data_IF_900875597428
#
_entry.id   IF_900875597428
#
_cell.length_a   1.000
_cell.length_b   1.000
_cell.length_c   1.000
_cell.angle_alpha   90.00
_cell.angle_beta   90.00
_cell.angle_gamma   90.00
#
_symmetry.space_group_name_H-M   'P 1'
#
loop_
_entity.id
_entity.type
_entity.pdbx_description
1 polymer ?
#
# COMPACT_ATOMS: atom_id res chain seq x y z
N UNK A 1 -37.38 -15.69 -19.37
CA UNK A 1 -36.40 -14.50 -19.58
C UNK A 1 -35.63 -14.12 -18.19
N UNK A 2 -34.50 -15.13 -18.07
CA UNK A 2 -34.01 -14.80 -16.62
C UNK A 2 -32.69 -13.63 -17.11
N UNK A 3 -32.48 -11.92 -16.01
CA UNK A 3 -32.29 -11.28 -16.67
C UNK A 3 -30.61 -11.24 -16.35
N UNK A 4 -29.67 -10.88 -17.10
CA UNK A 4 -28.32 -11.05 -17.59
C UNK A 4 -27.85 -9.79 -16.33
N UNK A 5 -28.65 -8.61 -15.38
CA UNK A 5 -28.15 -8.02 -14.81
C UNK A 5 -28.09 -8.46 -13.20
N UNK A 6 -28.54 -9.40 -13.33
CA UNK A 6 -28.43 -10.51 -11.63
C UNK A 6 -26.71 -11.19 -11.48
N UNK A 7 -26.55 -11.61 -12.86
CA UNK A 7 -25.29 -12.65 -12.88
C UNK A 7 -24.20 -11.68 -12.24
N UNK A 8 -23.90 -10.52 -12.97
CA UNK A 8 -22.94 -9.56 -12.97
C UNK A 8 -22.44 -8.97 -11.77
N UNK A 9 -23.41 -8.66 -11.05
CA UNK A 9 -23.21 -7.84 -9.41
C UNK A 9 -22.99 -9.18 -8.21
N UNK A 10 -23.53 -10.77 -8.44
CA UNK A 10 -23.22 -11.71 -7.63
C UNK A 10 -21.60 -11.69 -7.82
N UNK A 11 -21.00 -11.62 -9.19
CA UNK A 11 -19.35 -12.11 -9.39
C UNK A 11 -18.85 -11.32 -8.51
N UNK A 12 -19.29 -9.90 -8.60
CA UNK A 12 -18.34 -8.92 -8.10
C UNK A 12 -18.54 -8.67 -5.96
N UNK A 13 -19.62 -9.47 -6.23
CA UNK A 13 -20.07 -9.31 -4.28
C UNK A 13 -18.83 -10.21 -4.08
N UNK A 14 -19.11 -11.39 -5.18
CA UNK A 14 -18.08 -12.97 -4.63
C UNK A 14 -16.81 -12.44 -4.86
N UNK A 15 -16.08 -11.99 -5.25
CA UNK A 15 -14.93 -11.33 -5.34
C UNK A 15 -14.57 -10.90 -4.57
N UNK A 16 -15.12 -9.47 -4.16
CA UNK A 16 -15.00 -8.67 -2.78
C UNK A 16 -15.03 -9.72 -1.87
N UNK A 17 -16.04 -10.50 -1.49
CA UNK A 17 -16.47 -11.60 -0.33
C UNK A 17 -15.27 -12.35 -0.31
N UNK A 18 -14.36 -13.03 -1.47
CA UNK A 18 -13.13 -13.92 -1.36
C UNK A 18 -11.65 -13.33 -1.45
N UNK A 19 -11.76 -11.53 -1.67
CA UNK A 19 -10.58 -10.53 -1.57
C UNK A 19 -10.70 -10.78 -0.02
N UNK A 20 -11.94 -10.22 0.98
CA UNK A 20 -11.90 -10.35 2.21
C UNK A 20 -11.87 -11.75 2.74
N UNK A 21 -12.10 -12.74 2.41
CA UNK A 21 -11.76 -14.00 2.86
C UNK A 21 -10.13 -14.30 2.85
N UNK A 22 -9.67 -14.31 1.58
CA UNK A 22 -8.08 -14.15 1.94
C UNK A 22 -7.77 -13.14 2.25
N UNK A 23 -7.79 -12.09 3.02
CA UNK A 23 -7.22 -11.43 3.97
C UNK A 23 -7.73 -12.12 5.11
N UNK A 24 -9.53 -12.42 5.53
CA UNK A 24 -9.04 -13.09 6.60
C UNK A 24 -8.67 -14.13 6.99
N UNK A 25 -8.05 -15.22 6.22
CA UNK A 25 -7.01 -16.16 6.06
C UNK A 25 -5.63 -15.46 6.78
N UNK A 26 -5.16 -14.37 6.63
CA UNK A 26 -4.00 -13.62 7.32
C UNK A 26 -4.58 -13.11 8.59
N UNK A 27 -5.97 -13.50 8.89
CA UNK A 27 -6.30 -13.17 10.62
C UNK A 27 -5.76 -13.93 11.72
N UNK A 28 -4.92 -14.72 11.33
CA UNK A 28 -3.41 -15.28 11.70
C UNK A 28 -2.64 -14.33 11.34
N UNK A 29 -2.47 -12.79 11.84
CA UNK A 29 -1.08 -12.25 11.76
C UNK A 29 -0.17 -12.98 12.82
N UNK A 30 0.24 -14.10 12.87
CA UNK A 30 1.62 -14.33 13.28
C UNK A 30 2.28 -13.26 13.47
N UNK A 31 2.04 -12.57 14.47
CA UNK A 31 3.01 -11.51 14.79
C UNK A 31 4.35 -12.49 15.33
N UNK A 32 5.08 -13.43 14.30
CA UNK A 32 6.32 -13.59 14.08
C UNK A 32 7.19 -12.61 15.59
N UNK A 33 7.24 -13.19 16.34
CA UNK A 33 8.14 -12.78 17.63
C UNK A 33 9.72 -12.73 17.59
N UNK A 34 10.36 -13.13 16.05
CA UNK A 34 11.50 -12.84 15.93
C UNK A 34 11.55 -11.34 15.51
N UNK A 35 12.21 -10.79 16.30
CA UNK A 35 12.68 -9.15 15.90
C UNK A 35 13.46 -9.47 14.52
N UNK A 36 12.99 -9.19 13.38
CA UNK A 36 13.86 -9.04 12.39
C UNK A 36 14.49 -7.66 12.36
N UNK A 37 15.81 -8.17 12.71
CA UNK A 37 16.52 -7.06 12.78
C UNK A 37 16.56 -6.36 11.21
N UNK A 38 16.33 -4.71 11.52
CA UNK A 38 15.89 -3.76 10.68
C UNK A 38 17.34 -3.69 10.41
N UNK A 39 17.67 -3.97 9.44
CA UNK A 39 18.95 -3.31 8.32
C UNK A 39 19.48 -1.60 9.04
N UNK A 40 20.56 -1.66 9.05
CA UNK A 40 21.08 0.00 8.96
C UNK A 40 20.39 0.76 8.01
N UNK A 41 20.09 0.87 6.72
CA UNK A 41 19.67 1.38 5.82
C UNK A 41 18.01 1.96 6.12
N UNK A 42 17.23 0.76 6.82
CA UNK A 42 16.00 0.55 7.15
C UNK A 42 15.89 1.26 8.16
N UNK A 43 16.82 1.36 9.40
CA UNK A 43 16.72 1.85 10.35
C UNK A 43 16.66 3.74 10.14
N UNK A 44 17.74 3.90 9.05
CA UNK A 44 17.95 5.04 9.09
C UNK A 44 16.88 5.65 8.27
N UNK A 45 16.34 4.87 7.42
CA UNK A 45 15.16 5.63 6.29
C UNK A 45 13.75 5.79 7.78
N UNK A 46 13.96 4.80 7.89
CA UNK A 46 12.66 4.96 9.29
C UNK A 46 12.68 6.18 10.60
N UNK A 47 14.06 6.47 10.85
CA UNK A 47 14.71 7.66 11.58
C UNK A 47 13.88 9.25 10.90
N UNK A 48 14.02 9.36 9.36
CA UNK A 48 13.97 10.42 8.81
C UNK A 48 12.24 10.58 8.69
N UNK A 49 11.41 9.42 8.93
CA UNK A 49 9.94 9.64 8.78
C UNK A 49 9.54 10.70 9.98
N UNK A 50 9.01 11.72 9.80
CA UNK A 50 8.41 12.76 10.45
C UNK A 50 7.18 11.59 10.93
N UNK A 51 6.36 12.18 12.24
CA UNK A 51 4.89 12.35 12.88
C UNK A 51 4.20 13.10 12.61
N UNK A 52 2.87 12.72 12.13
CA UNK A 52 1.95 13.55 11.41
C UNK A 52 2.50 14.04 10.11
N UNK A 53 0.84 14.19 9.08
CA UNK A 53 1.15 14.34 7.83
C UNK A 53 1.68 15.58 7.15
N UNK A 54 1.77 16.67 8.52
CA UNK A 54 2.72 17.61 8.50
C UNK A 54 3.90 18.11 8.44
N UNK A 55 4.30 16.62 8.67
CA UNK A 55 6.11 16.21 8.67
C UNK A 55 6.68 15.30 7.88
N UNK A 56 5.70 15.14 6.67
CA UNK A 56 5.91 13.70 5.43
C UNK A 56 7.46 14.30 5.14
N UNK A 57 8.02 13.48 4.68
CA UNK A 57 9.20 13.33 4.25
C UNK A 57 9.18 12.56 2.32
N UNK A 58 9.83 13.72 1.70
CA UNK A 58 9.83 12.93 0.03
C UNK A 58 11.05 11.90 0.03
N UNK A 59 10.95 11.43 -1.02
CA UNK A 59 12.01 10.38 -1.16
C UNK A 59 13.13 11.08 -2.07
N UNK A 60 12.81 12.02 -2.86
CA UNK A 60 14.69 12.88 -2.68
C UNK A 60 14.92 13.79 -1.42
N UNK A 61 14.29 13.92 -0.39
CA UNK A 61 14.76 14.29 0.84
C UNK A 61 15.27 13.26 1.84
N UNK A 62 14.82 11.79 1.33
CA UNK A 62 15.63 11.10 2.09
C UNK A 62 16.79 10.50 1.20
N UNK A 63 16.59 10.69 -0.31
CA UNK A 63 17.79 10.42 -1.12
C UNK A 63 18.71 11.24 -1.05
N UNK A 64 18.51 12.72 -0.28
CA UNK A 64 19.71 13.74 -0.35
C UNK A 64 20.64 13.57 1.28
N UNK A 65 19.87 12.70 1.93
CA UNK A 65 20.39 12.41 3.44
C UNK A 65 21.61 11.04 2.73
N UNK A 66 21.03 9.89 2.70
CA UNK A 66 21.48 9.09 2.53
C UNK A 66 21.70 8.17 1.20
N UNK A 67 21.68 8.71 0.44
CA UNK A 67 21.91 8.05 -1.10
C UNK A 67 20.78 7.10 -1.15
N UNK A 68 21.07 6.78 -2.76
CA UNK A 68 20.24 5.88 -3.40
C UNK A 68 19.41 6.22 -4.85
N UNK A 69 18.48 5.50 -4.81
CA UNK A 69 17.67 5.47 -5.88
C UNK A 69 16.02 5.56 -5.47
N UNK A 70 14.91 6.15 -6.34
CA UNK A 70 13.73 6.61 -6.01
C UNK A 70 13.26 4.73 -5.65
N UNK A 71 13.60 3.72 -6.49
CA UNK A 71 13.06 2.64 -6.37
C UNK A 71 13.54 1.96 -5.27
N UNK A 72 14.52 1.80 -5.27
CA UNK A 72 15.01 1.53 -3.40
C UNK A 72 14.65 1.79 -2.59
N UNK A 73 14.55 3.15 -2.47
CA UNK A 73 13.56 3.61 -1.12
C UNK A 73 12.65 3.73 -0.49
N UNK A 74 12.00 3.27 -2.30
CA UNK A 74 9.96 3.01 -1.93
C UNK A 74 10.20 1.41 -1.69
N UNK A 75 11.02 0.94 -2.47
CA UNK A 75 10.81 -0.75 -1.71
C UNK A 75 11.52 -0.80 0.09
N UNK A 76 12.33 -0.50 0.50
CA UNK A 76 12.44 -0.27 1.46
C UNK A 76 11.47 -0.16 2.86
N UNK A 77 10.67 1.51 2.36
CA UNK A 77 9.52 1.82 2.41
C UNK A 77 8.50 0.56 2.49
N UNK A 78 8.24 -0.30 1.69
CA UNK A 78 7.26 -1.47 1.76
C UNK A 78 7.57 -2.32 2.61
N UNK A 79 9.36 -2.83 2.57
CA UNK A 79 8.98 -3.80 3.97
C UNK A 79 8.84 -3.44 5.20
N UNK A 80 9.39 -2.23 5.49
CA UNK A 80 9.25 -1.52 6.72
C UNK A 80 7.66 -1.92 7.05
N UNK A 81 6.87 -1.60 6.07
CA UNK A 81 5.56 -1.07 6.56
C UNK A 81 4.96 -3.20 6.40
N UNK A 82 4.62 -3.94 5.09
CA UNK A 82 4.78 -5.55 4.79
C UNK A 82 5.18 -5.86 5.86
N UNK A 83 6.68 -6.25 6.00
CA UNK A 83 7.04 -7.16 6.76
C UNK A 83 8.12 -7.21 8.49
N UNK A 84 7.72 -5.46 8.20
CA UNK A 84 8.49 -4.98 9.82
C UNK A 84 7.15 -4.37 10.39
N UNK A 85 6.13 -4.24 10.18
CA UNK A 85 4.76 -4.04 10.43
C UNK A 85 4.66 -2.12 10.86
N UNK A 86 5.74 -1.30 10.33
CA UNK A 86 6.08 -0.15 10.84
C UNK A 86 4.39 0.59 10.43
N UNK A 87 3.54 1.44 10.83
CA UNK A 87 2.51 2.23 10.35
C UNK A 87 3.35 3.60 9.70
N UNK A 88 3.02 3.54 8.32
CA UNK A 88 4.01 4.68 7.58
C UNK A 88 2.55 4.68 6.12
N UNK A 89 2.20 6.19 6.94
CA UNK A 89 1.19 7.01 5.40
C UNK A 89 2.25 7.62 3.75
N UNK A 90 1.31 7.71 3.64
CA UNK A 90 1.92 8.52 2.12
C UNK A 90 0.92 9.63 1.63
N UNK A 91 1.53 10.39 1.55
CA UNK A 91 0.38 11.64 1.06
C UNK A 91 0.99 12.63 -0.21
N UNK A 92 0.70 12.95 -1.43
CA UNK A 92 0.76 13.40 -2.50
C UNK A 92 -0.30 15.11 -2.02
N UNK A 93 -0.31 15.72 -1.46
CA UNK A 93 -0.98 17.22 -1.03
C UNK A 93 0.63 17.90 -1.51
N UNK A 94 0.25 18.48 -1.89
CA UNK A 94 1.24 20.06 -2.32
C UNK A 94 1.85 20.27 -0.87
N UNK A 95 3.16 20.57 -0.86
CA UNK A 95 3.22 21.15 0.32
C UNK A 95 3.60 20.26 1.62
N UNK A 96 2.84 18.89 1.54
CA UNK A 96 2.69 17.72 2.44
C UNK A 96 2.85 16.42 2.15
N UNK A 97 3.84 16.50 1.00
CA UNK A 97 4.23 15.52 -0.01
C UNK A 97 4.97 14.20 1.25
N UNK A 98 4.79 13.26 0.72
CA UNK A 98 6.12 12.02 0.99
C UNK A 98 5.68 11.06 1.96
N UNK A 99 6.26 10.35 2.90
CA UNK A 99 5.70 9.74 3.54
C UNK A 99 6.12 9.89 5.47
N UNK A 100 5.41 9.35 6.11
CA UNK A 100 5.06 10.08 7.77
C UNK A 100 4.60 9.34 7.88
N UNK A 101 4.25 8.98 9.42
CA UNK A 101 3.73 8.14 10.50
C UNK A 101 2.57 8.56 11.12
N UNK A 102 1.44 8.66 10.36
CA UNK A 102 0.38 9.02 11.21
C UNK A 102 0.24 8.86 12.39
N UNK A 103 -0.24 10.63 13.06
CA UNK A 103 -0.33 11.22 14.46
C UNK A 103 -1.63 10.80 14.38
N UNK A 104 -2.80 10.72 13.41
CA UNK A 104 -4.67 10.67 14.63
C UNK A 104 -5.05 9.42 13.49
N UNK A 105 -5.91 8.76 13.86
CA UNK A 105 -7.13 7.92 13.07
C UNK A 105 -6.81 8.15 11.49
N UNK A 106 -7.53 9.64 12.01
CA UNK A 106 -8.04 10.13 10.39
C UNK A 106 -6.87 10.11 9.56
N UNK A 107 -6.05 10.18 9.82
CA UNK A 107 -4.64 10.03 9.11
C UNK A 107 -4.33 8.74 8.46
N UNK A 108 -4.46 7.87 9.22
CA UNK A 108 -4.34 6.11 9.63
C UNK A 108 -5.30 5.94 8.56
N UNK A 109 -6.97 6.08 8.86
CA UNK A 109 -7.58 5.99 7.81
C UNK A 109 -7.65 6.35 6.19
N UNK A 110 -6.84 7.64 5.82
CA UNK A 110 -6.10 8.22 4.87
C UNK A 110 -5.93 7.23 3.86
N UNK A 111 -5.04 6.92 4.81
CA UNK A 111 -3.19 6.38 4.36
C UNK A 111 -3.79 5.06 3.54
N UNK A 112 -4.81 4.13 5.22
CA UNK A 112 -5.45 2.86 3.79
C UNK A 112 -6.37 3.13 2.97
N UNK A 113 -7.19 3.96 3.27
CA UNK A 113 -8.18 4.20 1.97
C UNK A 113 -7.72 4.64 0.93
N UNK A 114 -6.34 5.10 0.66
CA UNK A 114 -6.08 5.44 -0.22
C UNK A 114 -4.98 3.58 -1.08
N UNK A 115 -4.59 3.49 -0.57
CA UNK A 115 -4.35 1.66 -0.85
C UNK A 115 -5.49 1.32 -0.79
N UNK A 116 -6.43 0.90 -0.31
CA UNK A 116 -7.51 0.25 -0.86
C UNK A 116 -8.12 0.49 -2.03
N UNK A 117 -8.34 1.64 -2.45
CA UNK A 117 -8.53 2.31 -3.66
C UNK A 117 -7.79 2.05 -5.22
N UNK A 118 -6.11 2.25 -4.62
CA UNK A 118 -5.37 2.21 -5.45
C UNK A 118 -4.97 0.14 -5.85
N UNK A 119 -5.79 -0.59 -4.61
CA UNK A 119 -5.76 -1.63 -5.20
C UNK A 119 -7.04 -2.65 -6.30
N UNK A 120 -8.76 -1.47 -5.61
CA UNK A 120 -9.24 -1.64 -6.75
C UNK A 120 -8.71 -1.11 -8.22
N UNK A 121 -8.49 0.06 -8.20
CA UNK A 121 -7.99 0.35 -9.49
C UNK A 121 -7.11 -0.25 -10.27
N UNK A 122 -6.24 -0.92 -9.83
CA UNK A 122 -5.38 -2.42 -10.04
C UNK A 122 -6.50 -3.05 -10.61
N UNK A 123 -7.15 -4.18 -9.79
CA UNK A 123 -8.52 -4.89 -9.79
C UNK A 123 -8.90 -4.78 -11.23
N UNK A 124 -9.71 -3.48 -11.17
CA UNK A 124 -10.12 -3.09 -12.51
C UNK A 124 -9.31 -2.85 -13.76
N UNK A 125 -7.89 -2.70 -13.88
CA UNK A 125 -6.80 -3.11 -14.81
C UNK A 125 -7.08 -4.37 -14.86
N UNK A 126 -6.59 -4.80 -14.17
CA UNK A 126 -6.84 -6.63 -14.54
C UNK A 126 -7.65 -7.08 -15.07
N UNK A 127 -9.13 -7.05 -14.57
CA UNK A 127 -9.99 -7.51 -15.62
C UNK A 127 -10.13 -6.52 -17.01
N UNK A 128 -9.99 -5.41 -17.20
CA UNK A 128 -10.11 -4.96 -18.51
C UNK A 128 -9.16 -6.03 -19.50
N UNK A 129 -7.87 -6.43 -19.00
CA UNK A 129 -6.23 -6.34 -19.63
C UNK A 129 -7.02 -7.87 -19.76
N UNK A 130 -7.87 -8.82 -18.96
CA UNK A 130 -8.11 -10.09 -19.90
C UNK A 130 -8.89 -10.16 -20.37
N UNK A 131 -9.92 -9.38 -20.65
CA UNK A 131 -10.88 -9.01 -22.39
C UNK A 131 -10.16 -8.62 -23.43
N UNK A 132 -8.83 -8.47 -23.06
CA UNK A 132 -8.29 -8.04 -24.66
C UNK A 132 -7.72 -8.56 -24.89
N UNK A 133 -7.59 -8.59 -26.52
CA UNK A 133 -7.44 -9.66 -27.30
C UNK A 133 -5.50 -9.64 -27.36
N UNK A 134 -4.70 -10.42 -27.36
CA UNK A 134 -3.08 -10.18 -28.00
C UNK A 134 -3.01 -9.41 -28.95
N UNK A 135 -1.73 -8.60 -28.92
CA UNK A 135 -1.40 -8.11 -30.32
C UNK A 135 -0.47 -8.76 -31.07
N UNK A 136 -1.52 -9.07 -32.09
CA UNK A 136 -0.57 -10.15 -33.03
C UNK A 136 -0.28 -9.09 -34.50
N UNK A 137 1.23 -8.87 -34.48
CA UNK A 137 1.75 -8.03 -35.45
C UNK A 137 2.02 -9.10 -36.64
#
# INVERSE_FOLDING_TARGET
MTDQLTVVNEQETLLSLKVAEMTRKEGDLNMDNSKTTLTEREHKILSLIGQGKENAITVKEIISVIGGSDEEIRTIVRRLIEKHGYLIGSSNHIGRSGYYHPKTNEEKEEAVSKLEKRAAEILKRARIMRNLPLFNK
#
